data_IF_053325259156
#
_entry.id   IF_053325259156
#
_cell.length_a   1.000
_cell.length_b   1.000
_cell.length_c   1.000
_cell.angle_alpha   90.00
_cell.angle_beta   90.00
_cell.angle_gamma   90.00
#
_symmetry.space_group_name_H-M   'P 1'
#
loop_
_entity.id
_entity.type
_entity.pdbx_description
1 polymer ?
#
# COMPACT_ATOMS: atom_id res chain seq x y z
N UNK A 1 -15.00 -5.93 18.50
CA UNK A 1 -16.48 -5.94 19.05
C UNK A 1 -17.26 -6.43 17.77
N UNK A 2 -17.76 -7.61 17.72
CA UNK A 2 -18.57 -8.32 16.42
C UNK A 2 -19.78 -7.32 16.46
N UNK A 3 -20.18 -6.87 14.94
CA UNK A 3 -21.33 -5.61 15.38
C UNK A 3 -22.63 -6.89 15.23
N UNK A 4 -23.04 -6.87 15.99
CA UNK A 4 -24.42 -7.40 15.90
C UNK A 4 -26.07 -7.04 15.54
N UNK A 5 -25.65 -6.17 14.52
CA UNK A 5 -26.46 -5.61 13.89
C UNK A 5 -26.47 -6.74 12.55
N UNK A 6 -25.51 -7.27 11.97
CA UNK A 6 -25.52 -8.06 10.62
C UNK A 6 -26.14 -9.41 10.74
N UNK A 7 -27.39 -9.28 9.83
CA UNK A 7 -27.97 -10.40 9.73
C UNK A 7 -27.39 -12.00 9.36
N UNK A 8 -27.55 -12.84 9.95
CA UNK A 8 -26.90 -14.19 10.09
C UNK A 8 -27.10 -14.70 9.05
N UNK A 9 -26.30 -15.79 8.44
CA UNK A 9 -26.92 -16.63 6.91
C UNK A 9 -26.26 -17.54 6.99
N UNK A 10 -26.93 -19.01 6.40
CA UNK A 10 -25.75 -19.88 6.47
C UNK A 10 -25.27 -19.58 4.83
N UNK A 11 -24.00 -20.16 4.42
CA UNK A 11 -23.39 -19.86 3.17
C UNK A 11 -23.87 -20.88 2.00
N UNK A 12 -24.06 -20.52 1.30
CA UNK A 12 -24.80 -21.28 -0.01
C UNK A 12 -24.12 -22.47 -0.54
N UNK A 13 -22.94 -23.14 -0.05
CA UNK A 13 -22.62 -24.14 -0.26
C UNK A 13 -21.96 -25.09 0.88
N UNK A 14 -22.56 -24.64 1.99
CA UNK A 14 -22.63 -25.40 3.74
C UNK A 14 -23.56 -26.33 3.82
N UNK A 15 -22.90 -27.05 4.39
CA UNK A 15 -24.17 -28.61 4.71
C UNK A 15 -25.23 -27.90 5.70
N UNK A 16 -26.01 -28.68 5.64
CA UNK A 16 -27.51 -28.74 6.48
C UNK A 16 -27.23 -28.00 8.18
N UNK A 17 -25.78 -28.74 8.64
CA UNK A 17 -25.56 -28.45 10.14
C UNK A 17 -24.69 -27.33 10.31
N UNK A 18 -24.40 -26.71 9.33
CA UNK A 18 -23.85 -25.43 9.05
C UNK A 18 -24.00 -24.01 10.18
N UNK A 19 -23.57 -23.45 11.23
CA UNK A 19 -23.81 -22.63 12.29
C UNK A 19 -23.97 -21.49 10.98
N UNK A 20 -25.04 -20.31 11.02
CA UNK A 20 -24.98 -19.30 10.66
C UNK A 20 -24.09 -18.33 11.10
N UNK A 21 -23.65 -17.48 9.69
CA UNK A 21 -22.58 -16.47 9.99
C UNK A 21 -22.97 -15.50 9.32
N UNK A 22 -22.23 -14.25 10.29
CA UNK A 22 -22.01 -12.59 9.11
C UNK A 22 -21.97 -12.79 7.90
N UNK A 23 -22.38 -12.34 6.75
CA UNK A 23 -22.54 -12.41 5.47
C UNK A 23 -20.98 -11.86 5.10
N UNK A 24 -20.41 -12.73 4.29
CA UNK A 24 -18.96 -12.12 4.21
C UNK A 24 -18.98 -10.79 2.95
N UNK A 25 -18.28 -10.31 3.46
CA UNK A 25 -17.72 -8.91 2.56
C UNK A 25 -16.55 -9.07 1.88
N UNK A 26 -16.95 -8.50 0.32
CA UNK A 26 -15.55 -8.45 -0.59
C UNK A 26 -14.68 -7.59 0.09
N UNK A 27 -13.88 -7.42 0.44
CA UNK A 27 -11.79 -6.99 0.24
C UNK A 27 -11.31 -6.26 -1.20
N UNK A 28 -11.31 -4.91 -1.10
CA UNK A 28 -10.53 -4.75 -2.35
C UNK A 28 -9.26 -4.14 -1.57
N UNK A 29 -8.18 -4.50 -1.74
CA UNK A 29 -6.84 -4.41 -2.08
C UNK A 29 -5.98 -3.36 -2.88
N UNK A 30 -6.02 -2.22 -2.77
CA UNK A 30 -4.92 -1.33 -3.70
C UNK A 30 -3.88 -0.82 -3.36
N UNK A 31 -2.46 -2.20 -3.91
CA UNK A 31 -1.39 -2.22 -3.45
C UNK A 31 -0.16 -1.61 -4.46
N UNK A 32 0.91 -0.78 -3.70
CA UNK A 32 1.89 -0.43 -5.19
C UNK A 32 2.83 -0.31 -4.31
N UNK A 33 4.38 -0.41 -4.92
CA UNK A 33 5.81 -0.45 -3.96
C UNK A 33 5.69 1.03 -3.33
N UNK A 34 4.69 1.70 -3.07
CA UNK A 34 5.12 2.99 -1.93
C UNK A 34 5.68 3.88 -2.77
N UNK A 35 6.12 5.45 -1.89
CA UNK A 35 6.91 6.12 -2.26
C UNK A 35 7.16 6.98 -1.56
N UNK A 36 8.81 7.79 -1.00
CA UNK A 36 8.58 8.38 -0.15
C UNK A 36 7.23 9.51 0.27
N UNK A 37 7.58 9.62 1.52
CA UNK A 37 6.57 10.72 2.15
C UNK A 37 7.11 12.01 2.17
N UNK A 38 8.16 12.45 1.77
CA UNK A 38 8.81 13.45 1.07
C UNK A 38 10.11 13.47 0.31
N UNK A 39 10.60 14.52 -0.66
CA UNK A 39 11.33 14.14 -1.28
C UNK A 39 12.82 14.55 -0.31
N UNK A 40 12.92 15.19 1.02
CA UNK A 40 13.84 15.24 1.81
C UNK A 40 15.08 14.02 1.81
N UNK A 41 16.11 14.53 2.59
CA UNK A 41 16.98 13.38 2.67
C UNK A 41 16.76 12.26 3.61
N UNK A 42 15.72 12.16 4.69
CA UNK A 42 15.38 11.35 5.62
C UNK A 42 13.91 10.76 5.26
N UNK A 43 13.33 11.60 4.29
CA UNK A 43 11.89 10.77 3.61
C UNK A 43 12.38 9.58 3.01
N UNK A 44 13.60 10.12 2.32
CA UNK A 44 14.20 9.44 1.07
C UNK A 44 14.65 8.37 1.18
N UNK A 45 15.82 8.38 2.33
CA UNK A 45 16.41 7.19 2.98
C UNK A 45 16.29 6.27 3.64
N UNK A 46 14.76 6.72 4.28
CA UNK A 46 13.82 5.37 4.68
C UNK A 46 13.37 4.57 3.93
N UNK A 47 12.52 5.29 2.79
CA UNK A 47 11.76 4.81 1.83
C UNK A 47 12.99 4.00 0.79
N UNK A 48 14.33 4.36 0.60
CA UNK A 48 15.26 3.51 -0.16
C UNK A 48 16.08 2.12 0.60
N UNK A 49 15.57 2.48 1.85
CA UNK A 49 16.25 1.73 2.70
C UNK A 49 15.50 0.35 3.01
N UNK A 50 14.00 0.56 2.61
CA UNK A 50 13.20 -0.35 3.14
C UNK A 50 13.09 -1.22 1.51
N UNK A 51 12.64 -0.20 0.75
CA UNK A 51 12.96 -0.61 -0.93
C UNK A 51 14.50 -1.77 -0.76
N UNK A 52 14.81 -1.03 -1.12
CA UNK A 52 16.67 -1.84 -1.61
C UNK A 52 16.80 -3.10 -0.07
N UNK A 53 16.72 -2.91 0.70
CA UNK A 53 16.50 -4.35 2.00
C UNK A 53 15.58 -5.13 1.70
N UNK A 54 15.01 -5.28 0.82
CA UNK A 54 13.92 -6.53 0.27
C UNK A 54 14.45 -7.32 -0.43
N UNK A 55 14.65 -8.91 -0.68
CA UNK A 55 15.23 -9.51 -0.41
C UNK A 55 14.49 -10.20 -1.80
N UNK A 56 13.48 -9.47 -2.29
CA UNK A 56 12.58 -10.00 -3.32
C UNK A 56 12.80 -8.77 -4.42
N UNK A 57 13.70 -7.78 -4.21
CA UNK A 57 14.52 -6.58 -4.98
C UNK A 57 15.54 -7.16 -5.59
N UNK A 58 16.01 -7.09 -3.56
CA UNK A 58 17.82 -8.02 -4.47
C UNK A 58 17.78 -8.92 -3.56
N UNK A 59 18.73 -9.76 -4.80
CA UNK A 59 18.77 -11.29 -4.55
C UNK A 59 20.23 -11.19 -3.62
N UNK A 60 21.44 -10.58 -3.58
CA UNK A 60 22.43 -10.76 -3.14
C UNK A 60 22.55 -11.12 -1.44
N UNK A 61 23.55 -11.73 -1.50
CA UNK A 61 23.68 -12.66 0.14
C UNK A 61 23.68 -11.18 1.26
N UNK A 62 22.77 -11.34 2.04
CA UNK A 62 22.44 -9.86 3.21
C UNK A 62 23.68 -9.75 3.30
N UNK A 63 24.89 -10.45 4.15
CA UNK A 63 25.63 -9.78 4.76
C UNK A 63 26.86 -8.70 3.50
N UNK A 64 27.06 -9.21 2.62
CA UNK A 64 27.35 -8.19 1.50
C UNK A 64 26.94 -7.16 0.95
N UNK A 65 25.16 -7.51 0.60
CA UNK A 65 24.50 -6.20 0.69
C UNK A 65 24.49 -5.19 1.61
N UNK A 66 23.97 -5.49 2.92
CA UNK A 66 23.70 -4.60 4.11
C UNK A 66 24.48 -3.57 4.10
N UNK A 67 25.89 -4.23 4.03
CA UNK A 67 26.93 -3.25 4.62
C UNK A 67 27.22 -1.85 3.53
N UNK A 68 26.92 -2.44 1.93
CA UNK A 68 26.95 -1.57 1.06
C UNK A 68 26.18 -0.64 0.69
N UNK A 69 24.74 -1.26 1.00
CA UNK A 69 23.97 -0.37 1.46
C UNK A 69 23.46 0.74 2.26
N UNK A 70 24.00 0.30 3.09
CA UNK A 70 23.81 1.26 4.11
C UNK A 70 25.40 2.43 4.30
N UNK A 71 26.69 1.98 3.84
CA UNK A 71 27.71 2.80 4.16
C UNK A 71 27.55 3.41 2.76
N UNK A 72 27.54 3.30 1.26
CA UNK A 72 27.50 4.15 -0.16
C UNK A 72 26.33 4.06 -0.65
N UNK A 73 25.46 3.05 -0.36
CA UNK A 73 24.32 3.57 -1.52
C UNK A 73 23.14 4.85 -0.34
N UNK A 74 23.05 4.84 0.86
CA UNK A 74 22.44 5.10 1.44
C UNK A 74 22.99 6.87 1.84
N UNK A 75 23.72 6.84 1.65
CA UNK A 75 24.59 8.10 2.03
C UNK A 75 24.52 9.22 1.00
N UNK A 76 24.77 8.64 -0.60
CA UNK A 76 24.45 9.39 -1.52
C UNK A 76 23.65 9.30 -2.69
N UNK A 77 22.86 7.56 -2.89
CA UNK A 77 21.64 8.27 -3.22
C UNK A 77 20.33 9.16 -2.75
N UNK A 78 19.80 9.29 -1.95
CA UNK A 78 18.93 9.91 -0.86
C UNK A 78 18.83 11.40 -1.91
N UNK A 79 20.10 11.70 -2.37
CA UNK A 79 19.94 13.54 -2.75
C UNK A 79 19.53 13.07 -3.98
N UNK A 80 20.02 12.13 -4.56
CA UNK A 80 20.08 12.22 -6.13
C UNK A 80 18.34 11.73 -6.39
N UNK A 81 17.93 11.17 -5.61
CA UNK A 81 16.84 10.17 -5.49
C UNK A 81 15.42 11.71 -5.47
N UNK A 82 16.20 12.31 -4.36
CA UNK A 82 15.18 13.60 -4.04
C UNK A 82 15.05 14.49 -4.89
N UNK A 83 15.84 15.00 -5.41
CA UNK A 83 15.92 15.90 -6.48
C UNK A 83 15.21 15.53 -7.63
N UNK A 84 14.95 14.24 -7.85
CA UNK A 84 14.20 13.72 -8.77
C UNK A 84 12.57 13.92 -8.23
N UNK A 85 12.32 13.58 -7.49
CA UNK A 85 11.01 13.32 -6.63
C UNK A 85 10.69 15.06 -6.86
N UNK A 86 11.26 15.75 -5.91
CA UNK A 86 11.06 16.89 -6.08
C UNK A 86 10.71 17.69 -7.48
N UNK A 87 11.82 17.66 -8.31
CA UNK A 87 11.19 17.93 -9.93
C UNK A 87 9.85 17.22 -10.08
N UNK A 88 8.93 16.35 -9.50
CA UNK A 88 7.93 16.22 -9.74
C UNK A 88 6.39 16.11 -8.90
N UNK A 89 7.34 16.92 -7.96
CA UNK A 89 6.28 17.02 -6.56
C UNK A 89 4.92 17.44 -6.49
N UNK A 90 3.69 17.16 -6.38
CA UNK A 90 2.61 17.91 -6.12
C UNK A 90 2.55 19.04 -5.24
N UNK A 91 2.97 20.02 -5.14
CA UNK A 91 3.32 20.98 -4.10
C UNK A 91 1.82 21.29 -3.82
N UNK A 92 0.72 21.07 -4.39
CA UNK A 92 -0.65 21.54 -3.78
C UNK A 92 -1.16 20.90 -2.82
N UNK A 93 -1.22 19.27 -2.76
CA UNK A 93 -1.22 18.30 -2.11
C UNK A 93 -0.18 17.93 -1.03
N UNK A 94 1.51 18.49 -1.25
CA UNK A 94 2.43 17.71 -0.74
C UNK A 94 2.66 16.30 -0.72
N UNK A 95 2.43 15.85 -1.59
CA UNK A 95 2.62 14.66 -2.16
C UNK A 95 3.27 13.90 -3.46
N UNK A 96 3.43 12.86 -3.60
CA UNK A 96 4.30 12.66 -4.85
C UNK A 96 3.38 12.13 -5.60
N UNK A 97 3.34 11.91 -7.01
CA UNK A 97 2.30 12.15 -8.18
C UNK A 97 1.87 10.47 -7.63
N UNK A 98 2.72 9.41 -7.60
CA UNK A 98 1.98 8.51 -7.54
C UNK A 98 1.19 8.17 -5.96
N UNK A 99 1.20 9.06 -4.81
CA UNK A 99 0.41 8.90 -3.71
C UNK A 99 -0.94 9.78 -4.79
N UNK A 100 -1.02 10.74 -5.24
CA UNK A 100 -2.13 11.60 -5.66
C UNK A 100 -3.27 10.86 -6.66
N UNK A 101 -2.35 10.12 -7.61
CA UNK A 101 -2.73 9.22 -8.43
C UNK A 101 -3.05 8.19 -7.52
N UNK A 102 -2.93 7.41 -6.53
CA UNK A 102 -3.81 6.24 -6.03
C UNK A 102 -4.58 6.79 -5.26
N UNK A 103 -4.74 7.76 -4.21
CA UNK A 103 -5.78 8.35 -3.85
C UNK A 103 -6.71 8.73 -4.68
N UNK A 104 -6.77 9.02 -5.74
CA UNK A 104 -8.07 9.30 -6.84
C UNK A 104 -8.47 7.83 -7.09
N UNK A 105 -7.82 7.31 -7.29
CA UNK A 105 -8.07 5.83 -7.80
C UNK A 105 -8.53 5.01 -7.22
N UNK A 106 -8.49 4.97 -5.52
CA UNK A 106 -9.03 4.02 -4.67
C UNK A 106 -10.46 4.92 -4.36
N UNK A 107 -10.43 6.23 -4.39
CA UNK A 107 -11.90 6.82 -3.84
C UNK A 107 -13.18 6.42 -5.36
N UNK A 108 -12.01 6.52 -6.72
CA UNK A 108 -13.66 6.18 -7.98
C UNK A 108 -13.81 4.75 -7.61
N UNK A 109 -12.86 4.00 -7.11
CA UNK A 109 -13.10 2.43 -7.48
C UNK A 109 -14.32 2.47 -5.92
N UNK A 110 -13.96 2.83 -4.59
CA UNK A 110 -14.79 3.14 -3.53
C UNK A 110 -16.34 3.27 -3.89
N UNK A 111 -16.27 4.26 -5.06
CA UNK A 111 -17.55 4.88 -5.35
C UNK A 111 -18.09 3.84 -6.52
N UNK A 112 -17.45 3.70 -7.26
CA UNK A 112 -18.04 2.44 -8.16
C UNK A 112 -18.90 1.19 -7.89
N UNK A 113 -17.46 0.77 -6.86
CA UNK A 113 -17.76 -0.89 -5.72
C UNK A 113 -19.20 -0.79 -5.15
N UNK A 114 -18.91 0.23 -4.38
CA UNK A 114 -20.12 0.61 -3.58
C UNK A 114 -21.70 0.87 -4.36
N UNK A 115 -21.83 1.48 -5.43
CA UNK A 115 -23.11 2.20 -6.85
C UNK A 115 -23.59 0.17 -6.91
N UNK A 116 -22.21 -0.50 -7.59
CA UNK A 116 -22.85 -1.79 -8.00
C UNK A 116 -22.92 -2.48 -7.03
N UNK A 117 -22.59 -2.98 -5.62
CA UNK A 117 -22.67 -4.05 -4.63
C UNK A 117 -23.09 -3.15 -3.18
N UNK A 118 -22.83 -2.36 -3.40
CA UNK A 118 -23.86 -1.69 -2.04
C UNK A 118 -22.74 -2.09 -0.99
N UNK A 119 -23.28 -2.31 0.87
CA UNK A 119 -22.41 -2.50 1.79
C UNK A 119 -21.75 -3.87 1.73
N UNK A 120 -21.63 -4.51 0.60
CA UNK A 120 -21.03 -6.18 0.30
C UNK A 120 -19.73 -5.74 0.03
N UNK A 121 -18.94 -4.28 0.30
CA UNK A 121 -18.18 -4.47 -0.44
C UNK A 121 -17.23 -3.64 0.86
N UNK A 122 -16.13 -3.70 0.76
CA UNK A 122 -14.90 -2.90 1.73
C UNK A 122 -14.04 -2.34 0.83
N UNK A 123 -13.76 -1.28 0.31
CA UNK A 123 -12.60 -0.73 -0.22
C UNK A 123 -11.73 -0.43 0.35
#
# INVERSE_FOLDING_TARGET
MFDTSTPLETPQYAAEDHPKIPKQKIGILVANLGTPDNYDYWSMRRYLNEFLSDRRVIDYSPFLWQPLLQLLILTSRPFRSGAAYKSIWNEAESESPLMTITKAQTAAIKKIMHEKYGDNVAV
#
